data_IF_880668476936
#
_entry.id   IF_880668476936
#
_cell.length_a   1.000
_cell.length_b   1.000
_cell.length_c   1.000
_cell.angle_alpha   90.00
_cell.angle_beta   90.00
_cell.angle_gamma   90.00
#
_symmetry.space_group_name_H-M   'P 1'
#
loop_
_entity.id
_entity.type
_entity.pdbx_description
1 polymer ?
#
# COMPACT_ATOMS: atom_id res chain seq x y z
N UNK A 1 -13.00 -11.97 6.03
CA UNK A 1 -12.90 -10.45 6.33
C UNK A 1 -11.15 -10.09 5.71
N UNK A 2 -11.78 -9.19 5.06
CA UNK A 2 -10.34 -9.26 3.88
C UNK A 2 -9.62 -7.81 4.10
N UNK A 3 -8.78 -7.43 4.89
CA UNK A 3 -7.86 -6.75 5.53
C UNK A 3 -7.61 -5.35 4.57
N UNK A 4 -7.30 -6.04 3.62
CA UNK A 4 -6.78 -4.96 2.65
C UNK A 4 -8.03 -3.94 1.68
N UNK A 5 -8.99 -4.88 1.31
CA UNK A 5 -10.55 -3.97 1.18
C UNK A 5 -11.15 -3.24 2.48
N UNK A 6 -11.12 -3.62 3.47
CA UNK A 6 -11.34 -2.64 4.89
C UNK A 6 -10.30 -1.38 4.60
N UNK A 7 -9.00 -1.51 4.61
CA UNK A 7 -8.18 -0.33 4.33
C UNK A 7 -8.88 0.73 3.16
N UNK A 8 -8.59 0.21 2.00
CA UNK A 8 -9.29 0.37 0.52
C UNK A 8 -10.23 1.46 0.80
N UNK A 9 -11.76 0.88 1.38
CA UNK A 9 -12.98 1.07 1.31
C UNK A 9 -13.15 1.81 2.52
N UNK A 10 -12.11 2.60 3.36
CA UNK A 10 -12.10 3.06 4.45
C UNK A 10 -12.21 4.41 4.38
N UNK A 11 -11.32 5.40 4.80
CA UNK A 11 -11.39 7.19 4.69
C UNK A 11 -10.34 7.29 3.62
N UNK A 12 -10.80 8.59 3.02
CA UNK A 12 -10.28 8.72 1.68
C UNK A 12 -9.11 9.40 1.89
N UNK A 13 -7.12 8.69 1.52
CA UNK A 13 -6.50 9.19 1.22
C UNK A 13 -5.85 10.39 -0.42
N UNK A 14 -5.57 11.04 0.61
CA UNK A 14 -4.61 12.34 -1.08
C UNK A 14 -3.52 11.60 -1.28
N UNK A 15 -2.54 10.89 -0.07
CA UNK A 15 -1.36 10.37 -1.13
C UNK A 15 -1.65 8.81 -1.28
N UNK A 16 -1.52 8.30 -2.22
CA UNK A 16 -1.16 6.95 -2.56
C UNK A 16 -0.03 6.01 -1.84
N UNK A 17 0.38 6.26 -1.15
CA UNK A 17 1.57 6.22 -0.24
C UNK A 17 1.56 6.18 1.19
N UNK A 18 0.48 6.67 1.38
CA UNK A 18 -0.36 6.65 2.91
C UNK A 18 -1.19 5.55 2.89
N UNK A 19 -1.70 5.25 1.87
CA UNK A 19 -2.35 3.97 1.50
C UNK A 19 -1.81 3.06 1.84
N UNK A 20 -0.71 2.76 0.92
CA UNK A 20 0.26 1.68 0.91
C UNK A 20 0.69 1.26 2.39
N UNK A 21 1.74 2.56 3.19
CA UNK A 21 2.53 2.16 4.12
C UNK A 21 1.11 1.67 5.46
N UNK A 22 0.14 2.45 5.33
CA UNK A 22 -1.59 2.06 6.32
C UNK A 22 -1.79 0.09 5.69
N UNK A 23 -1.41 -0.16 4.57
CA UNK A 23 -1.72 -1.80 4.18
C UNK A 23 -0.65 -2.14 4.77
N UNK A 24 0.58 -1.79 4.64
CA UNK A 24 1.90 -2.53 4.93
C UNK A 24 1.65 -2.53 6.52
N UNK A 25 1.47 -1.55 7.39
CA UNK A 25 1.52 -1.38 8.90
C UNK A 25 0.69 -2.61 8.99
N UNK A 26 -0.88 -2.93 8.51
CA UNK A 26 -1.96 -3.62 8.96
C UNK A 26 -1.41 -5.26 8.48
N UNK A 27 -0.60 -5.39 7.69
CA UNK A 27 -0.58 -6.93 7.41
C UNK A 27 0.77 -7.08 8.43
N UNK A 28 1.82 -6.27 8.63
CA UNK A 28 2.62 -6.63 9.72
C UNK A 28 2.23 -6.73 11.16
N UNK A 29 1.20 -6.09 11.26
CA UNK A 29 1.03 -6.39 12.80
C UNK A 29 -0.19 -7.43 12.77
N UNK A 30 -1.20 -8.16 11.60
CA UNK A 30 -1.87 -8.83 12.04
C UNK A 30 -1.76 -9.76 11.81
N UNK A 31 -0.26 -9.71 10.90
CA UNK A 31 0.15 -11.37 10.69
C UNK A 31 1.76 -11.23 11.22
N UNK A 32 1.83 -11.71 12.42
CA UNK A 32 2.66 -11.86 13.49
C UNK A 32 3.88 -12.93 13.19
N UNK A 33 3.70 -13.96 11.85
CA UNK A 33 5.10 -14.47 11.47
C UNK A 33 4.80 -13.51 10.14
N UNK A 34 4.78 -12.70 9.63
CA UNK A 34 4.93 -12.01 8.37
C UNK A 34 6.53 -11.54 8.32
N UNK A 35 7.48 -12.13 7.69
CA UNK A 35 9.10 -11.31 8.29
C UNK A 35 9.30 -10.29 6.97
N UNK A 36 8.69 -10.38 5.95
CA UNK A 36 8.67 -9.41 4.60
C UNK A 36 7.27 -9.22 3.65
N UNK A 37 6.89 -7.81 3.65
CA UNK A 37 5.98 -7.89 2.76
C UNK A 37 6.66 -6.70 1.65
N UNK A 38 5.53 -6.62 0.70
CA UNK A 38 5.77 -5.72 -0.45
C UNK A 38 4.52 -5.69 -1.02
N UNK A 39 4.13 -3.82 -1.09
CA UNK A 39 2.87 -3.56 -1.57
C UNK A 39 3.13 -2.70 -2.85
N UNK A 40 2.55 -3.06 -3.72
CA UNK A 40 2.26 -2.04 -4.95
C UNK A 40 1.30 -1.70 -5.16
N UNK A 41 1.02 -0.69 -5.14
CA UNK A 41 -0.10 0.57 -6.11
C UNK A 41 -0.49 1.21 -7.11
N UNK A 42 -0.62 0.93 -7.85
CA UNK A 42 -0.92 1.55 -9.82
C UNK A 42 -2.14 2.02 -9.64
N UNK A 43 -2.10 3.55 -9.88
CA UNK A 43 -2.65 4.92 -10.07
C UNK A 43 -2.67 4.75 -11.52
N UNK A 44 -4.25 4.05 -12.08
CA UNK A 44 -4.27 4.27 -14.02
C UNK A 44 -4.31 5.10 -14.42
N UNK A 45 -5.39 6.22 -13.54
CA UNK A 45 -5.97 7.14 -13.63
C UNK A 45 -5.93 8.32 -12.94
N UNK A 46 -4.45 9.13 -13.30
CA UNK A 46 -4.06 10.31 -13.06
C UNK A 46 -4.23 11.72 -13.70
N UNK A 47 -4.23 12.83 -13.01
CA UNK A 47 -4.84 13.77 -13.16
C UNK A 47 -3.49 14.61 -14.10
N UNK A 48 -2.49 13.94 -14.81
CA UNK A 48 -1.69 14.94 -15.10
C UNK A 48 -1.30 15.34 -16.70
N UNK A 49 -0.66 15.95 -17.34
CA UNK A 49 -0.74 16.59 -17.95
C UNK A 49 0.28 15.64 -19.44
N UNK A 50 0.46 14.85 -18.77
CA UNK A 50 1.64 13.78 -19.73
C UNK A 50 0.88 12.51 -20.36
N UNK A 51 1.21 11.95 -21.03
CA UNK A 51 0.84 10.44 -21.41
C UNK A 51 1.65 9.22 -20.40
N UNK A 52 1.48 8.63 -19.49
CA UNK A 52 1.69 7.93 -18.59
C UNK A 52 0.65 6.83 -18.43
N UNK A 53 1.46 5.59 -18.43
CA UNK A 53 0.60 4.60 -18.87
C UNK A 53 -0.04 4.38 -16.97
N UNK A 54 0.87 4.49 -15.83
CA UNK A 54 0.24 4.40 -14.46
C UNK A 54 1.35 5.56 -13.92
N UNK A 55 0.81 5.21 -12.61
CA UNK A 55 2.00 5.64 -11.60
C UNK A 55 2.04 4.56 -10.52
N UNK A 56 2.65 4.33 -9.99
CA UNK A 56 3.00 2.89 -9.12
C UNK A 56 3.74 3.43 -8.01
N UNK A 57 3.42 3.44 -6.86
CA UNK A 57 4.30 3.39 -5.49
C UNK A 57 4.70 1.96 -5.07
N UNK A 58 5.67 1.50 -4.65
CA UNK A 58 6.10 0.12 -4.19
C UNK A 58 6.58 0.66 -2.92
N UNK A 59 6.21 -0.08 -2.09
CA UNK A 59 6.61 0.27 -0.29
C UNK A 59 7.14 -1.08 0.10
N UNK A 60 8.05 -1.78 0.92
CA UNK A 60 8.61 -3.42 1.48
C UNK A 60 8.78 -2.38 2.47
N UNK A 61 8.28 -3.33 3.39
CA UNK A 61 8.66 -3.60 4.51
C UNK A 61 9.35 -5.01 5.53
N UNK A 62 10.22 -4.79 6.16
CA UNK A 62 11.07 -6.09 6.85
C UNK A 62 10.56 -6.19 8.17
N UNK A 63 10.32 -6.98 8.51
CA UNK A 63 10.81 -7.39 10.51
C UNK A 63 11.91 -7.79 10.48
N UNK A 64 13.08 -6.52 10.21
CA UNK A 64 14.10 -7.02 10.46
C UNK A 64 14.31 -7.22 11.86
N UNK A 65 14.45 -8.61 12.66
CA UNK A 65 15.09 -8.91 14.20
C UNK A 65 16.49 -8.94 13.93
N UNK A 66 16.73 -7.57 14.57
CA UNK A 66 18.01 -7.65 15.30
C UNK A 66 19.42 -8.16 14.62
#
# INVERSE_FOLDING_TARGET
MFCIDEIMNGERFNLVETLGYDILNALMERFSTLQKATVRIRKLHVPIRHIVDFIEVEQTLTRDGI
#
